data_IF_287837124618
#
_entry.id   IF_287837124618
#
_cell.length_a   1.000
_cell.length_b   1.000
_cell.length_c   1.000
_cell.angle_alpha   90.00
_cell.angle_beta   90.00
_cell.angle_gamma   90.00
#
_symmetry.space_group_name_H-M   'P 1'
#
loop_
_entity.id
_entity.type
_entity.pdbx_description
1 polymer ?
#
# COMPACT_ATOMS: atom_id res chain seq x y z
N UNK A 1 -18.78 27.36 23.95
CA UNK A 1 -18.73 25.84 23.90
C UNK A 1 -17.50 25.17 23.21
N UNK A 2 -16.60 24.87 23.93
CA UNK A 2 -15.28 24.68 23.49
C UNK A 2 -15.72 23.07 22.97
N UNK A 3 -15.47 22.68 21.37
CA UNK A 3 -15.93 21.47 20.94
C UNK A 3 -15.17 20.24 21.67
N UNK A 4 -15.92 19.34 22.63
CA UNK A 4 -15.12 18.14 22.84
C UNK A 4 -14.57 17.67 21.77
N UNK A 5 -12.60 17.47 21.90
CA UNK A 5 -12.30 16.34 20.73
C UNK A 5 -12.45 15.10 21.18
N UNK A 6 -13.15 14.70 19.98
CA UNK A 6 -13.49 13.20 19.55
C UNK A 6 -12.52 12.26 20.54
N UNK A 7 -12.80 11.45 20.71
CA UNK A 7 -12.16 10.01 21.74
C UNK A 7 -11.08 10.08 20.59
N UNK A 8 -9.34 9.58 21.25
CA UNK A 8 -9.27 8.45 20.30
C UNK A 8 -8.94 7.20 20.16
N UNK A 9 -8.83 6.52 19.50
CA UNK A 9 -9.48 4.69 19.34
C UNK A 9 -8.42 4.04 20.65
N UNK A 10 -7.64 4.48 21.59
CA UNK A 10 -7.12 4.09 22.71
C UNK A 10 -7.93 4.58 24.12
N UNK A 11 -8.40 5.90 23.79
CA UNK A 11 -9.48 6.74 24.71
C UNK A 11 -10.63 6.06 25.04
N UNK A 12 -11.13 5.26 23.87
CA UNK A 12 -12.21 4.10 23.70
C UNK A 12 -12.13 3.48 24.31
N UNK A 13 -10.78 2.40 23.60
CA UNK A 13 -10.27 1.36 24.96
C UNK A 13 -10.48 1.33 26.16
N UNK A 14 -10.03 2.50 26.57
CA UNK A 14 -9.49 2.48 28.06
C UNK A 14 -11.22 2.89 28.41
N UNK A 15 -11.76 3.50 27.95
CA UNK A 15 -13.09 3.82 28.46
C UNK A 15 -14.18 1.86 28.93
N UNK A 16 -13.96 1.54 27.87
CA UNK A 16 -14.35 0.13 27.18
C UNK A 16 -13.85 -0.84 27.93
N UNK A 17 -12.65 -0.74 28.71
CA UNK A 17 -11.57 -1.81 29.22
C UNK A 17 -12.36 -1.15 30.97
N UNK A 18 -12.74 0.03 31.36
CA UNK A 18 -12.69 0.63 32.80
C UNK A 18 -14.38 0.34 32.73
N UNK A 19 -15.38 0.19 32.19
CA UNK A 19 -16.72 -0.27 31.94
C UNK A 19 -16.68 -1.74 32.80
N UNK A 20 -16.05 -2.23 32.05
CA UNK A 20 -16.17 -3.87 32.40
C UNK A 20 -15.24 -3.94 33.67
N UNK A 21 -14.06 -3.78 33.78
CA UNK A 21 -13.27 -4.01 35.04
C UNK A 21 -13.23 -3.57 36.63
N UNK A 22 -13.33 -1.65 35.91
CA UNK A 22 -13.85 -1.20 37.34
C UNK A 22 -15.19 -0.92 37.70
N UNK A 23 -15.79 -0.59 36.58
CA UNK A 23 -17.58 -0.37 36.93
C UNK A 23 -18.41 -1.94 37.36
N UNK A 24 -17.58 -2.85 36.35
CA UNK A 24 -18.31 -4.44 36.83
C UNK A 24 -19.42 -4.80 35.59
N UNK A 25 -19.78 -3.92 34.81
CA UNK A 25 -20.52 -3.93 33.99
C UNK A 25 -20.53 -4.50 32.63
N UNK A 26 -22.02 -5.77 32.81
CA UNK A 26 -22.12 -7.19 31.23
C UNK A 26 -21.38 -6.02 30.35
N UNK A 27 -20.89 -7.30 29.98
CA UNK A 27 -20.74 -7.03 27.95
C UNK A 27 -22.06 -6.34 27.08
N UNK A 28 -22.93 -7.26 27.40
CA UNK A 28 -24.16 -6.53 27.23
C UNK A 28 -24.64 -5.29 27.07
N UNK A 29 -24.53 -4.95 28.74
CA UNK A 29 -25.14 -3.71 29.03
C UNK A 29 -23.77 -2.73 28.56
N UNK A 30 -22.75 -3.18 28.76
CA UNK A 30 -21.79 -2.27 27.70
C UNK A 30 -21.95 -2.01 26.66
N UNK A 31 -22.18 -2.86 25.40
CA UNK A 31 -22.72 -3.16 24.07
C UNK A 31 -23.91 -2.30 24.08
N UNK A 32 -25.05 -2.22 24.63
CA UNK A 32 -26.29 -1.94 24.79
C UNK A 32 -26.40 -0.15 24.78
N UNK A 33 -25.82 0.41 26.45
CA UNK A 33 -26.07 1.27 26.59
C UNK A 33 -24.77 2.21 26.39
N UNK A 34 -23.73 2.00 26.47
CA UNK A 34 -22.10 2.92 26.47
C UNK A 34 -21.58 2.85 25.39
N UNK A 35 -21.59 1.93 24.06
CA UNK A 35 -20.85 2.20 23.10
C UNK A 35 -21.80 2.97 22.22
N UNK A 36 -23.02 3.08 22.06
CA UNK A 36 -23.63 4.63 21.12
C UNK A 36 -23.44 5.77 21.27
N UNK A 37 -22.92 5.87 22.84
CA UNK A 37 -22.78 6.98 23.33
C UNK A 37 -21.15 7.50 23.09
N UNK A 38 -20.36 6.68 22.55
CA UNK A 38 -18.97 6.46 22.06
C UNK A 38 -18.78 7.06 20.46
N UNK A 39 -19.63 6.76 19.43
CA UNK A 39 -20.22 6.71 18.59
C UNK A 39 -19.52 5.11 17.97
N UNK A 40 -19.86 4.66 18.75
CA UNK A 40 -19.53 2.69 18.02
C UNK A 40 -21.17 2.24 17.91
N UNK A 41 -21.12 1.05 17.11
CA UNK A 41 -22.31 0.41 17.14
C UNK A 41 -22.71 -0.48 17.97
N UNK A 42 -24.01 -0.96 17.71
CA UNK A 42 -24.04 -1.91 19.00
C UNK A 42 -24.00 -3.22 19.38
N UNK A 43 -22.95 -3.50 18.69
CA UNK A 43 -22.19 -4.91 17.69
C UNK A 43 -20.47 -4.82 18.64
N UNK A 44 -21.10 -6.46 19.51
CA UNK A 44 -19.66 -6.80 20.67
C UNK A 44 -18.30 -7.07 19.76
N UNK A 45 -18.51 -7.12 18.02
CA UNK A 45 -17.24 -7.49 16.93
C UNK A 45 -16.27 -5.97 17.21
N UNK A 46 -16.97 -4.86 17.89
CA UNK A 46 -16.04 -3.55 18.24
C UNK A 46 -15.27 -3.96 19.67
N UNK A 47 -16.12 -4.29 20.39
CA UNK A 47 -15.11 -4.85 21.91
C UNK A 47 -13.97 -5.81 21.71
N UNK A 48 -14.01 -6.64 20.62
CA UNK A 48 -13.27 -7.96 20.22
C UNK A 48 -11.80 -7.04 19.48
N UNK A 49 -12.18 -5.42 19.13
CA UNK A 49 -11.18 -4.81 17.88
C UNK A 49 -10.57 -3.99 19.25
N UNK A 50 -11.51 -3.07 20.02
CA UNK A 50 -10.99 -1.79 20.97
C UNK A 50 -9.96 -2.13 21.93
N UNK A 51 -10.84 -3.38 22.86
CA UNK A 51 -9.95 -4.12 24.11
C UNK A 51 -8.56 -4.55 23.86
N UNK A 52 -8.36 -5.25 22.90
CA UNK A 52 -6.92 -5.41 22.45
C UNK A 52 -5.67 -4.30 22.64
N UNK A 53 -6.57 -3.14 22.43
CA UNK A 53 -5.33 -1.53 22.13
C UNK A 53 -5.17 -1.74 23.51
N UNK A 54 -5.51 -1.96 24.49
CA UNK A 54 -5.20 -1.31 26.23
C UNK A 54 -4.06 -2.65 26.35
N UNK A 55 -3.45 -3.75 25.91
CA UNK A 55 -2.44 -4.72 26.05
C UNK A 55 -1.57 -3.81 25.24
N UNK A 56 -1.32 -3.05 24.04
CA UNK A 56 -0.43 -2.67 23.26
C UNK A 56 0.93 -1.60 24.33
N UNK A 57 1.74 -1.70 24.18
CA UNK A 57 3.33 -1.34 24.77
C UNK A 57 3.04 0.05 24.88
N UNK A 58 4.34 1.05 25.69
CA UNK A 58 3.90 2.87 26.10
C UNK A 58 4.17 3.42 24.97
N UNK A 59 5.15 3.01 24.02
CA UNK A 59 5.15 3.67 22.65
C UNK A 59 4.17 3.32 21.69
N UNK A 60 3.87 1.96 21.54
CA UNK A 60 2.46 2.19 20.88
C UNK A 60 1.69 3.08 21.23
N UNK A 61 0.72 2.67 22.44
CA UNK A 61 0.19 3.83 22.82
C UNK A 61 0.04 5.53 22.62
N UNK A 62 1.52 6.06 22.88
CA UNK A 62 1.82 7.01 22.86
C UNK A 62 1.70 7.25 21.34
N UNK A 63 1.93 6.61 20.14
CA UNK A 63 1.69 6.69 18.68
C UNK A 63 -0.17 7.04 18.33
N UNK A 64 -0.75 6.05 19.00
CA UNK A 64 -2.12 6.12 19.36
C UNK A 64 -3.16 6.93 19.38
N UNK A 65 -2.32 7.82 20.51
CA UNK A 65 -2.92 9.18 21.44
C UNK A 65 -3.03 10.23 20.49
N UNK A 66 -1.66 10.07 19.34
CA UNK A 66 -1.55 11.35 18.10
C UNK A 66 -2.73 11.32 17.19
N UNK A 67 -3.52 9.99 17.12
CA UNK A 67 -4.58 9.91 16.03
C UNK A 67 -4.51 10.11 14.86
N UNK A 68 -3.04 9.98 14.52
CA UNK A 68 -2.49 9.71 13.13
C UNK A 68 -2.79 8.75 12.49
N UNK A 69 -2.82 7.52 13.22
CA UNK A 69 -3.25 6.39 12.22
C UNK A 69 -4.73 5.66 11.53
N UNK A 70 -4.46 5.17 10.45
CA UNK A 70 -5.62 4.59 10.22
C UNK A 70 -6.18 3.30 11.22
N UNK A 71 -7.94 3.44 11.36
CA UNK A 71 -8.51 2.59 12.18
C UNK A 71 -7.44 1.33 11.44
N UNK A 72 -7.42 0.89 10.31
CA UNK A 72 -7.24 -0.61 9.93
C UNK A 72 -5.57 -0.76 10.58
N UNK A 73 -4.89 -0.58 10.51
CA UNK A 73 -3.42 -0.23 11.33
C UNK A 73 -3.41 -0.12 12.32
N UNK A 74 -4.33 1.02 13.31
CA UNK A 74 -4.79 0.75 14.57
C UNK A 74 -5.16 -0.54 15.18
N UNK A 75 -6.12 -1.25 14.57
CA UNK A 75 -7.03 -2.75 15.02
C UNK A 75 -5.96 -4.20 14.58
N UNK A 76 -4.68 -3.49 13.81
CA UNK A 76 -3.78 -4.49 13.36
C UNK A 76 -2.68 -4.94 14.53
N UNK A 77 -2.38 -3.46 15.13
CA UNK A 77 -1.11 -3.61 16.10
C UNK A 77 -1.09 -4.62 17.27
N UNK A 78 -2.78 -5.30 17.81
CA UNK A 78 -2.81 -6.09 18.90
C UNK A 78 -2.07 -7.39 18.33
N UNK A 79 -1.98 -8.04 16.81
CA UNK A 79 -2.10 -8.81 16.30
C UNK A 79 -0.11 -9.05 15.81
N UNK A 80 0.43 -8.17 16.20
CA UNK A 80 2.06 -7.57 15.71
C UNK A 80 2.66 -8.15 16.99
N UNK A 81 3.97 -8.67 17.29
CA UNK A 81 5.09 -8.54 17.73
C UNK A 81 5.46 -7.35 18.03
N UNK A 82 5.84 -6.91 19.33
CA UNK A 82 6.51 -5.41 19.59
C UNK A 82 7.28 -4.71 18.49
N UNK A 83 8.55 -5.27 18.37
CA UNK A 83 9.32 -5.33 17.28
C UNK A 83 8.87 -4.77 16.42
N UNK A 84 7.70 -5.59 15.62
CA UNK A 84 7.19 -5.54 14.01
C UNK A 84 6.55 -4.21 14.12
N UNK A 85 5.52 -3.79 15.42
CA UNK A 85 4.75 -3.09 15.93
C UNK A 85 5.22 -1.51 15.42
N UNK A 86 7.09 -1.56 16.14
CA UNK A 86 7.68 -0.72 16.04
C UNK A 86 8.24 -0.02 14.55
N UNK A 87 8.48 -0.96 13.76
CA UNK A 87 9.13 -1.00 12.81
C UNK A 87 7.63 -0.45 11.63
N UNK A 88 6.76 -0.74 11.82
CA UNK A 88 5.29 -0.31 10.94
C UNK A 88 5.17 1.37 11.74
N UNK A 89 5.19 1.25 12.74
CA UNK A 89 4.92 2.90 12.82
C UNK A 89 6.02 3.77 12.85
N UNK A 90 7.79 3.65 12.47
CA UNK A 90 8.55 4.43 12.56
C UNK A 90 8.47 4.17 10.54
N UNK A 91 7.85 3.54 9.87
CA UNK A 91 7.52 3.59 8.70
C UNK A 91 6.73 4.61 8.25
N UNK A 92 5.49 4.46 8.70
CA UNK A 92 4.41 5.39 8.82
C UNK A 92 4.98 7.01 8.83
N UNK A 93 5.47 6.93 10.05
CA UNK A 93 6.52 8.31 10.50
C UNK A 93 6.88 8.98 9.73
N UNK A 94 8.09 7.54 9.29
CA UNK A 94 9.41 8.38 8.12
C UNK A 94 8.19 8.43 6.83
N UNK A 95 7.32 8.14 6.73
CA UNK A 95 6.88 8.16 5.16
C UNK A 95 5.57 9.65 5.44
N UNK A 96 5.43 9.63 6.02
CA UNK A 96 3.97 10.98 6.96
C UNK A 96 3.04 10.71 5.99
N UNK A 97 2.80 9.37 5.62
CA UNK A 97 0.91 8.96 5.22
C UNK A 97 0.11 9.51 5.99
N UNK A 98 -1.21 9.98 4.99
CA UNK A 98 -2.62 10.16 5.71
C UNK A 98 -3.09 8.85 5.88
N UNK A 99 -3.89 8.67 6.68
CA UNK A 99 -4.69 7.40 6.88
C UNK A 99 -5.21 6.68 5.90
N UNK A 100 -5.40 6.91 4.55
CA UNK A 100 -5.76 6.47 3.44
C UNK A 100 -4.61 5.45 3.12
N UNK A 101 -3.14 6.20 3.30
CA UNK A 101 -2.39 5.83 2.39
C UNK A 101 -1.46 4.77 2.93
N UNK A 102 -1.96 4.81 4.41
CA UNK A 102 -1.40 4.14 5.70
C UNK A 102 -1.90 2.72 5.18
N UNK A 103 -3.54 2.65 5.13
CA UNK A 103 -4.01 1.34 4.91
C UNK A 103 -3.86 0.83 3.84
N UNK A 104 -3.64 1.15 2.46
CA UNK A 104 -3.10 0.78 1.13
C UNK A 104 -1.59 0.24 1.37
N UNK A 105 -0.71 1.02 2.40
CA UNK A 105 0.37 0.31 2.25
C UNK A 105 0.84 -0.58 3.20
N UNK A 106 0.11 -0.75 3.96
CA UNK A 106 -0.03 -1.77 5.24
C UNK A 106 -0.35 -2.94 4.21
N UNK A 107 -1.70 -2.96 3.45
CA UNK A 107 -2.10 -3.71 3.21
C UNK A 107 -0.74 -4.83 1.77
N UNK A 108 -0.15 -3.85 1.00
CA UNK A 108 1.04 -4.13 0.32
C UNK A 108 1.87 -5.14 1.20
N UNK A 109 2.18 -4.60 2.12
CA UNK A 109 3.28 -4.96 3.16
C UNK A 109 2.91 -6.27 3.74
N UNK A 110 1.78 -6.33 4.15
CA UNK A 110 1.39 -7.73 4.78
C UNK A 110 1.20 -8.39 3.76
N UNK A 111 0.48 -8.42 2.99
CA UNK A 111 0.43 -9.24 1.53
C UNK A 111 2.31 -9.54 0.94
N UNK A 112 3.22 -8.68 0.94
CA UNK A 112 4.66 -9.10 0.70
C UNK A 112 4.82 -10.03 1.48
N UNK A 113 4.85 -9.77 3.53
CA UNK A 113 5.51 -10.76 3.87
C UNK A 113 5.05 -11.55 3.86
N UNK A 114 3.90 -12.40 3.70
CA UNK A 114 2.78 -13.29 3.81
C UNK A 114 3.42 -14.12 2.48
N UNK A 115 3.64 -13.57 1.55
CA UNK A 115 4.42 -14.14 0.05
C UNK A 115 5.74 -15.04 0.40
N UNK A 116 6.40 -13.91 0.94
CA UNK A 116 8.19 -14.06 1.43
C UNK A 116 8.23 -15.26 2.46
N UNK A 117 7.77 -15.30 3.65
CA UNK A 117 7.36 -15.49 4.53
C UNK A 117 8.25 -14.81 5.63
N UNK A 118 8.34 -13.41 4.97
CA UNK A 118 8.91 -12.31 5.94
C UNK A 118 8.25 -11.65 7.24
N UNK A 119 9.19 -11.22 8.08
CA UNK A 119 8.78 -10.08 9.09
C UNK A 119 8.96 -8.67 8.01
N UNK A 120 8.23 -7.93 8.91
CA UNK A 120 8.06 -6.43 8.37
C UNK A 120 9.44 -5.55 8.79
N UNK A 121 10.14 -6.14 9.90
CA UNK A 121 11.22 -5.58 9.63
C UNK A 121 12.30 -6.15 8.77
N UNK A 122 12.24 -7.65 8.64
CA UNK A 122 13.25 -8.14 7.38
C UNK A 122 12.79 -7.61 6.04
N UNK A 123 11.46 -7.43 5.60
CA UNK A 123 11.18 -6.51 4.50
C UNK A 123 11.60 -4.99 4.28
N UNK A 124 11.25 -4.36 5.66
CA UNK A 124 12.07 -2.90 5.07
C UNK A 124 13.77 -3.01 5.00
N UNK A 125 14.81 -4.26 5.52
CA UNK A 125 15.67 -4.28 5.04
C UNK A 125 16.39 -4.81 4.09
N UNK A 126 15.27 -5.11 3.13
CA UNK A 126 15.49 -5.43 1.93
C UNK A 126 16.37 -3.89 1.27
N UNK A 127 17.80 -4.54 0.27
CA UNK A 127 18.43 -3.20 -0.47
C UNK A 127 17.66 -2.25 -0.59
N UNK A 128 16.61 -2.27 -1.55
CA UNK A 128 16.07 -1.59 -2.37
C UNK A 128 14.84 -0.64 -1.31
N UNK A 129 14.15 -1.02 -0.08
CA UNK A 129 13.71 -0.58 0.32
C UNK A 129 14.56 0.51 1.49
N UNK A 130 15.39 -0.34 1.85
CA UNK A 130 16.40 0.06 2.88
C UNK A 130 16.83 1.45 2.31
N UNK A 131 17.68 1.41 0.96
CA UNK A 131 17.83 2.61 0.00
C UNK A 131 16.48 3.85 0.13
N UNK A 132 15.52 3.35 -0.25
CA UNK A 132 14.22 4.32 -0.89
C UNK A 132 14.51 5.18 0.85
N UNK A 133 14.44 4.27 1.79
CA UNK A 133 13.57 4.73 3.50
C UNK A 133 15.17 5.51 3.88
N UNK A 134 16.57 5.39 3.45
CA UNK A 134 17.54 5.58 3.88
C UNK A 134 17.92 7.62 3.32
N UNK A 135 18.01 7.21 1.34
CA UNK A 135 17.76 8.77 0.87
C UNK A 135 17.29 9.91 1.72
N UNK A 136 18.56 10.87 1.59
CA UNK A 136 18.09 11.81 2.32
C UNK A 136 17.62 13.06 1.64
N UNK A 137 18.39 13.12 0.42
CA UNK A 137 17.54 13.25 -0.65
C UNK A 137 15.91 13.34 -0.92
N UNK A 138 15.43 12.67 -0.70
CA UNK A 138 14.24 12.05 -1.24
C UNK A 138 13.06 12.42 -0.45
N UNK A 139 11.95 13.59 -0.45
CA UNK A 139 11.00 14.23 -0.10
C UNK A 139 10.25 12.62 0.89
N UNK A 140 9.69 12.91 1.80
CA UNK A 140 8.89 11.35 2.94
C UNK A 140 7.70 11.00 1.72
N UNK A 141 6.87 12.37 0.62
CA UNK A 141 6.46 12.25 -0.73
C UNK A 141 6.63 10.94 -1.88
N UNK A 142 8.18 11.07 -2.09
CA UNK A 142 8.70 10.51 -2.96
C UNK A 142 8.93 9.24 -2.42
N UNK A 143 9.33 9.36 -1.15
CA UNK A 143 9.77 7.83 -0.34
C UNK A 143 8.33 7.39 -0.68
N UNK A 144 7.59 7.64 -0.14
CA UNK A 144 6.27 6.98 -0.38
C UNK A 144 5.88 6.21 -1.59
N UNK A 145 6.02 7.11 -2.49
CA UNK A 145 5.62 6.56 -3.72
C UNK A 145 6.81 5.33 -4.30
N UNK A 146 7.80 5.87 -3.96
CA UNK A 146 9.24 4.72 -4.80
C UNK A 146 8.91 3.37 -3.62
N UNK A 147 8.66 3.36 -2.45
CA UNK A 147 8.37 2.59 -1.38
C UNK A 147 7.41 1.62 -1.53
N UNK A 148 5.70 2.27 -2.38
CA UNK A 148 4.86 1.55 -2.57
C UNK A 148 5.27 0.62 -4.33
N UNK A 149 5.79 1.42 -5.02
CA UNK A 149 6.07 0.91 -6.15
C UNK A 149 7.29 -0.05 -5.86
N UNK A 150 8.18 -0.37 -4.95
CA UNK A 150 9.13 -1.23 -4.80
C UNK A 150 8.02 -2.41 -4.23
N UNK A 151 7.12 -2.29 -3.21
CA UNK A 151 6.32 -3.03 -2.96
C UNK A 151 5.54 -3.86 -3.63
N UNK A 152 4.64 -2.96 -4.69
CA UNK A 152 4.07 -3.54 -5.91
C UNK A 152 4.59 -4.33 -6.51
N UNK A 153 5.76 -4.38 -7.08
CA UNK A 153 6.72 -5.27 -7.85
C UNK A 153 7.07 -6.79 -7.06
N UNK A 154 7.24 -6.76 -5.70
CA UNK A 154 7.07 -7.56 -4.83
C UNK A 154 6.10 -8.45 -4.58
N UNK A 155 5.33 -8.02 -4.77
CA UNK A 155 3.70 -8.29 -4.55
C UNK A 155 3.33 -9.31 -5.88
N UNK A 156 3.60 -8.40 -7.00
CA UNK A 156 3.20 -8.67 -8.40
C UNK A 156 4.32 -9.49 -9.27
N UNK A 157 5.39 -10.31 -9.30
CA UNK A 157 6.75 -10.67 -9.53
C UNK A 157 6.70 -11.00 -10.83
N UNK A 158 5.58 -11.51 -11.54
CA UNK A 158 5.13 -11.59 -12.64
C UNK A 158 4.59 -10.61 -13.55
N UNK A 159 3.66 -10.23 -13.13
CA UNK A 159 3.66 -9.03 -13.71
C UNK A 159 4.72 -7.81 -14.31
N UNK A 160 5.40 -7.62 -12.75
CA UNK A 160 6.66 -6.45 -12.85
C UNK A 160 7.75 -7.10 -13.96
N UNK A 161 7.90 -8.27 -14.08
CA UNK A 161 8.83 -9.00 -14.86
C UNK A 161 8.43 -9.21 -16.42
N UNK A 162 6.93 -9.30 -16.10
CA UNK A 162 6.64 -9.19 -18.10
C UNK A 162 6.32 -7.68 -18.48
N UNK A 163 6.25 -6.74 -17.68
CA UNK A 163 6.19 -5.58 -17.62
C UNK A 163 7.71 -4.88 -18.62
N UNK A 164 8.56 -5.03 -17.51
CA UNK A 164 10.05 -4.56 -17.83
C UNK A 164 10.44 -5.27 -18.91
N UNK A 165 10.24 -6.83 -19.08
CA UNK A 165 10.69 -7.36 -20.25
C UNK A 165 9.82 -6.78 -21.71
N UNK A 166 8.70 -6.23 -21.60
CA UNK A 166 8.20 -5.40 -22.34
C UNK A 166 8.38 -3.68 -23.09
N UNK A 167 9.12 -3.56 -21.23
CA UNK A 167 9.87 -1.81 -21.94
C UNK A 167 11.09 -2.28 -22.65
N UNK A 168 11.78 -2.74 -22.37
CA UNK A 168 12.92 -3.20 -22.86
C UNK A 168 13.27 -3.54 -24.02
N UNK A 169 12.25 -4.32 -24.56
CA UNK A 169 12.22 -4.90 -25.92
C UNK A 169 11.75 -3.32 -26.63
N UNK A 170 10.84 -3.01 -26.28
CA UNK A 170 10.70 -1.55 -27.07
C UNK A 170 11.69 -0.65 -26.62
N UNK A 171 12.80 -0.31 -25.40
CA UNK A 171 13.85 -0.07 -25.72
C UNK A 171 14.88 0.26 -26.38
N UNK A 172 14.91 -0.96 -26.39
CA UNK A 172 15.71 -2.15 -27.97
C UNK A 172 16.21 -2.03 -29.17
N UNK A 173 14.53 -1.69 -29.22
CA UNK A 173 13.93 -1.51 -30.92
C UNK A 173 13.84 -0.35 -31.13
N UNK A 174 14.08 0.40 -30.06
CA UNK A 174 14.49 1.91 -30.79
C UNK A 174 13.05 2.64 -31.12
N UNK A 175 11.76 2.25 -30.23
CA UNK A 175 10.89 2.80 -30.51
C UNK A 175 10.86 4.49 -30.10
N UNK A 176 10.00 5.27 -31.13
CA UNK A 176 10.06 6.25 -31.13
C UNK A 176 9.00 6.58 -30.12
N UNK A 177 9.53 7.60 -29.19
CA UNK A 177 7.90 8.21 -28.36
C UNK A 177 6.73 8.59 -28.95
N UNK A 178 6.56 8.47 -30.84
CA UNK A 178 5.33 9.12 -31.18
C UNK A 178 4.53 7.93 -31.32
N UNK A 179 5.25 6.95 -30.94
CA UNK A 179 4.73 5.39 -31.10
C UNK A 179 4.62 4.56 -29.88
N UNK A 180 2.53 4.83 -29.27
CA UNK A 180 2.88 4.40 -28.03
C UNK A 180 2.15 2.75 -28.53
N UNK A 181 2.87 2.00 -28.31
CA UNK A 181 2.89 0.90 -27.87
C UNK A 181 2.41 -0.36 -26.61
N UNK A 182 1.36 -0.72 -26.00
CA UNK A 182 0.88 -1.07 -24.83
C UNK A 182 0.39 -2.52 -24.96
N UNK A 183 0.81 -3.26 -23.63
CA UNK A 183 0.32 -4.70 -23.50
C UNK A 183 -1.28 -4.87 -23.04
N UNK A 184 -1.91 -5.53 -23.22
CA UNK A 184 -3.42 -5.96 -22.58
C UNK A 184 -3.26 -5.58 -20.89
N UNK A 185 -3.82 -5.20 -20.42
CA UNK A 185 -4.28 -4.90 -18.89
C UNK A 185 -3.48 -5.58 -18.11
N UNK A 186 -2.92 -5.89 -17.51
CA UNK A 186 -2.01 -6.53 -16.30
C UNK A 186 -1.44 -7.96 -17.19
N UNK A 187 -1.33 -8.19 -18.90
CA UNK A 187 -1.01 -9.04 -19.53
C UNK A 187 -2.01 -10.30 -19.72
N UNK A 188 -2.68 -10.23 -19.20
CA UNK A 188 -4.43 -11.29 -18.75
C UNK A 188 -4.78 -11.44 -20.52
N UNK A 189 -4.37 -11.23 -21.75
CA UNK A 189 -4.15 -11.56 -23.16
C UNK A 189 -3.27 -11.31 -23.97
N UNK A 190 -2.95 -12.07 -24.82
CA UNK A 190 -1.71 -12.06 -26.18
C UNK A 190 -1.98 -10.33 -26.94
N UNK A 191 -3.08 -9.63 -26.23
CA UNK A 191 -2.98 -8.45 -27.05
C UNK A 191 -2.26 -7.77 -27.01
N UNK A 192 -1.70 -6.78 -27.70
CA UNK A 192 -1.30 -5.82 -27.83
C UNK A 192 -1.75 -4.60 -28.63
N UNK A 193 -2.03 -3.09 -28.26
CA UNK A 193 -2.31 -2.39 -28.43
C UNK A 193 -1.35 -1.39 -29.08
N UNK A 194 -1.47 -0.21 -30.63
CA UNK A 194 -0.47 -0.11 -30.75
C UNK A 194 -1.24 1.32 -30.75
N UNK A 195 -0.59 2.80 -30.90
CA UNK A 195 -2.00 4.01 -31.24
C UNK A 195 -0.56 5.37 -31.15
N UNK A 196 -0.87 6.10 -32.27
CA UNK A 196 -0.22 7.33 -32.94
C UNK A 196 -1.01 8.24 -32.80
N UNK A 197 -0.06 9.52 -33.41
CA UNK A 197 -1.44 10.69 -33.15
C UNK A 197 -0.48 11.36 -34.31
N UNK A 198 -1.14 12.15 -35.70
CA UNK A 198 0.04 12.42 -36.64
C UNK A 198 -0.72 13.43 -37.39
N UNK A 199 -0.05 14.94 -37.26
CA UNK A 199 -0.21 16.14 -37.91
C UNK A 199 0.05 16.23 -39.41
N UNK A 200 0.49 15.51 -39.96
CA UNK A 200 1.14 15.52 -41.77
C UNK A 200 1.41 14.00 -42.22
N UNK A 201 1.11 13.83 -43.58
CA UNK A 201 1.15 12.79 -44.16
C UNK A 201 2.57 12.08 -43.38
N UNK A 202 3.41 12.44 -43.99
CA UNK A 202 5.25 12.38 -43.47
C UNK A 202 5.03 11.70 -42.17
N UNK A 203 4.01 12.20 -41.25
CA UNK A 203 4.73 11.72 -39.96
C UNK A 203 3.61 10.41 -40.08
N UNK A 204 2.61 9.99 -40.62
CA UNK A 204 1.58 8.98 -40.50
C UNK A 204 2.94 7.88 -41.55
N UNK A 205 3.84 7.92 -42.52
CA UNK A 205 4.47 7.22 -42.86
C UNK A 205 5.83 6.94 -42.55
N UNK A 206 6.26 7.93 -41.71
CA UNK A 206 7.22 7.70 -40.78
C UNK A 206 6.71 6.66 -39.69
N UNK A 207 5.64 6.76 -38.96
CA UNK A 207 5.39 5.52 -37.93
C UNK A 207 4.99 4.16 -38.67
N UNK A 208 4.51 4.23 -40.13
CA UNK A 208 3.76 2.89 -41.13
C UNK A 208 5.42 2.44 -41.00
N UNK A 209 6.73 3.05 -41.21
CA UNK A 209 7.73 2.67 -41.82
C UNK A 209 8.81 2.42 -40.41
N UNK A 210 8.46 2.72 -38.75
CA UNK A 210 8.96 2.29 -38.10
C UNK A 210 7.90 0.76 -37.75
N UNK A 211 7.16 0.48 -37.91
CA UNK A 211 5.91 -0.87 -37.86
C UNK A 211 6.77 -1.77 -38.70
N UNK A 212 6.87 -1.27 -39.92
CA UNK A 212 7.17 -2.13 -40.83
C UNK A 212 9.11 -2.73 -40.39
N UNK A 213 9.86 -2.13 -40.18
CA UNK A 213 10.69 -2.43 -39.35
C UNK A 213 11.28 -3.36 -38.08
N UNK A 214 10.11 -3.01 -36.95
CA UNK A 214 9.43 -3.72 -35.95
C UNK A 214 9.08 -5.05 -36.20
N UNK A 215 8.05 -5.07 -37.19
CA UNK A 215 7.93 -6.56 -37.92
C UNK A 215 8.50 -7.27 -38.46
N UNK A 216 9.13 -6.91 -39.25
CA UNK A 216 10.43 -6.89 -39.98
C UNK A 216 12.02 -7.78 -39.33
N UNK A 217 12.37 -6.75 -38.20
CA UNK A 217 13.06 -7.79 -37.29
C UNK A 217 12.75 -8.47 -35.58
N UNK A 218 11.26 -8.58 -36.80
CA UNK A 218 10.60 -10.01 -35.34
C UNK A 218 10.15 -9.19 -34.19
N UNK A 219 10.07 -8.15 -33.86
CA UNK A 219 10.17 -7.18 -32.69
C UNK A 219 8.25 -7.99 -32.22
N UNK A 220 7.37 -7.19 -33.36
CA UNK A 220 6.30 -7.90 -32.55
C UNK A 220 5.74 -9.14 -32.50
N UNK A 221 6.39 -9.80 -32.80
CA UNK A 221 6.10 -11.24 -32.47
C UNK A 221 6.22 -11.55 -30.92
N UNK A 222 7.70 -11.11 -30.81
CA UNK A 222 8.30 -11.17 -29.59
C UNK A 222 7.33 -10.56 -28.99
N UNK A 223 6.60 -9.42 -29.28
CA UNK A 223 5.53 -8.78 -28.32
C UNK A 223 4.11 -9.18 -27.55
N UNK A 224 3.63 -9.93 -28.77
CA UNK A 224 2.75 -11.07 -28.70
C UNK A 224 2.83 -12.46 -27.51
N UNK A 225 4.52 -12.85 -27.65
CA UNK A 225 4.70 -14.15 -26.96
C UNK A 225 5.40 -13.37 -25.67
N UNK A 226 5.35 -12.21 -24.94
CA UNK A 226 5.54 -12.05 -23.51
C UNK A 226 4.23 -12.29 -22.83
N UNK A 227 4.71 -12.45 -21.85
CA UNK A 227 3.70 -13.28 -20.75
C UNK A 227 3.01 -12.52 -19.49
#
# INVERSE_FOLDING_TARGET
MAAVKPLSPLEIAEVLAKLQAVFLLSEESVVRDFMPSLGLGRNRTWLDRYLPLTGLDERSKNELLADGLSLEVVFALPGLAVAERHHLLDLFKTLRLGKNKQSELYSLIRDVCRMQGLSVGALLQQPELAEILAGAELTSTQKAERCKEALMRLRYPRFSRAQQAFHDLLKEAGVPPTLRISPSPFFNSEEVSIAFSFKSEKEFRHCLGVLQRLDAEGVIEKLVQLP
#
